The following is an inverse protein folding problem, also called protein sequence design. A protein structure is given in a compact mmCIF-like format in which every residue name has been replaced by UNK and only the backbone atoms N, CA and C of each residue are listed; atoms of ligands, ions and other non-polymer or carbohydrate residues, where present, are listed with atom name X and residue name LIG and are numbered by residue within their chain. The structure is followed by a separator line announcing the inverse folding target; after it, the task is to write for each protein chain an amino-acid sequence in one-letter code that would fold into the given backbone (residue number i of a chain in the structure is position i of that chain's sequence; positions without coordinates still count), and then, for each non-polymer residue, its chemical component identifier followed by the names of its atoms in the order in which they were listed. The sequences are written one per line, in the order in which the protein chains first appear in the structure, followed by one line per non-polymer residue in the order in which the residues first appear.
data_IF_222443157388
#
_entry.id   IF_222443157388
#
_cell.length_a   1.000
_cell.length_b   1.000
_cell.length_c   1.000
_cell.angle_alpha   90.00
_cell.angle_beta   90.00
_cell.angle_gamma   90.00
#
_symmetry.space_group_name_H-M   'P 1'
#
loop_
_entity.id
_entity.type
_entity.pdbx_description
1 polymer ?
#
# COMPACT_ATOMS: atom_id res chain seq x y z
N UNK A 1 21.39 -2.05 -19.52
CA UNK A 1 20.64 -0.44 -20.09
C UNK A 1 19.33 -0.72 -19.20
N UNK A 2 18.73 -0.05 -17.76
CA UNK A 2 17.75 -0.46 -17.13
C UNK A 2 17.02 -1.37 -16.49
N UNK A 3 17.63 -1.82 -15.69
CA UNK A 3 17.19 -2.25 -14.17
C UNK A 3 16.63 -1.29 -13.74
N UNK A 4 15.01 -1.59 -13.78
CA UNK A 4 14.02 -0.23 -13.93
C UNK A 4 13.53 -1.42 -12.31
N UNK A 5 14.71 -0.48 -11.18
CA UNK A 5 13.93 -0.38 -9.72
C UNK A 5 13.10 0.58 -10.27
N UNK A 6 11.77 -0.09 -10.18
CA UNK A 6 10.96 0.43 -9.78
C UNK A 6 10.97 0.56 -8.32
N UNK A 7 11.17 1.77 -8.07
CA UNK A 7 11.34 2.62 -6.51
C UNK A 7 9.80 2.18 -5.97
N UNK A 8 9.72 1.44 -5.19
CA UNK A 8 8.23 0.94 -4.23
C UNK A 8 8.33 2.04 -3.55
N UNK A 9 7.16 2.83 -4.08
CA UNK A 9 7.17 4.14 -3.63
C UNK A 9 5.96 3.80 -2.94
N UNK A 10 6.25 2.99 -2.05
CA UNK A 10 5.09 2.88 -1.00
C UNK A 10 5.21 3.62 -0.06
N UNK A 11 4.18 4.31 1.06
CA UNK A 11 4.38 5.86 1.63
C UNK A 11 4.17 4.52 3.36
N UNK A 12 5.11 5.41 4.04
CA UNK A 12 5.34 4.84 5.58
C UNK A 12 4.26 6.31 6.10
N UNK A 13 3.65 6.02 7.04
CA UNK A 13 3.10 7.06 8.21
C UNK A 13 2.84 6.37 9.28
N UNK A 14 4.08 7.15 10.02
CA UNK A 14 3.72 6.74 11.41
C UNK A 14 3.45 7.97 12.21
N UNK A 15 2.39 7.57 13.31
CA UNK A 15 2.55 8.47 14.41
C UNK A 15 2.39 7.48 15.26
N UNK A 16 3.04 8.73 16.62
CA UNK A 16 3.48 8.08 18.03
C UNK A 16 2.14 7.79 18.83
N UNK A 17 1.04 7.93 18.20
CA UNK A 17 -0.55 8.07 18.86
C UNK A 17 -1.65 7.51 17.91
N UNK A 18 -2.70 8.37 17.72
CA UNK A 18 -4.02 7.90 17.20
C UNK A 18 -3.42 8.43 15.87
N UNK A 19 -4.21 7.31 14.31
CA UNK A 19 -3.88 7.85 13.26
C UNK A 19 -5.07 7.92 12.82
N UNK A 20 -6.31 8.76 12.44
CA UNK A 20 -7.23 9.00 11.71
C UNK A 20 -6.86 9.35 10.08
N UNK A 21 -8.08 8.74 9.11
CA UNK A 21 -7.81 9.09 7.34
C UNK A 21 -9.11 9.27 7.19
N UNK A 22 -9.71 10.33 6.61
CA UNK A 22 -11.01 10.30 6.24
C UNK A 22 -11.34 11.10 4.86
N UNK A 23 -12.04 10.36 4.41
CA UNK A 23 -12.12 10.71 2.97
C UNK A 23 -13.75 10.94 2.54
N UNK A 24 -13.55 12.21 2.53
CA UNK A 24 -15.47 12.53 2.34
C UNK A 24 -16.26 13.23 1.23
N UNK A 25 -15.43 13.12 -0.26
CA UNK A 25 -15.41 12.69 -1.31
C UNK A 25 -16.64 13.96 -1.65
N UNK A 26 -16.72 15.19 -0.96
CA UNK A 26 -18.16 15.82 -1.59
C UNK A 26 -17.90 16.68 -2.46
N UNK A 27 -19.24 17.07 -3.22
CA UNK A 27 -19.20 18.05 -4.50
C UNK A 27 -19.46 19.36 -3.70
N UNK A 28 -19.49 21.15 -4.29
CA UNK A 28 -19.46 21.79 -3.51
C UNK A 28 -21.48 22.10 -2.95
N UNK A 29 -21.88 20.97 -3.29
CA UNK A 29 -23.21 20.64 -3.27
C UNK A 29 -23.64 19.67 -1.66
N UNK A 30 -22.22 19.12 -0.80
CA UNK A 30 -22.11 18.48 -0.14
C UNK A 30 -22.82 16.88 -0.65
N UNK A 31 -23.00 16.35 -1.92
CA UNK A 31 -22.98 15.51 -2.39
C UNK A 31 -22.16 14.55 -2.43
N UNK A 32 -21.90 13.32 -1.71
CA UNK A 32 -20.45 12.66 -2.10
C UNK A 32 -20.75 11.90 -3.56
N UNK A 33 -19.56 11.98 -4.35
CA UNK A 33 -18.68 11.87 -5.28
C UNK A 33 -17.92 10.88 -5.91
N UNK A 34 -16.93 11.24 -4.09
CA UNK A 34 -15.83 10.62 -4.05
C UNK A 34 -15.97 10.26 -2.44
N UNK A 35 -14.69 9.86 -2.55
CA UNK A 35 -14.50 9.41 -0.86
C UNK A 35 -13.63 7.69 -0.67
N UNK A 36 -12.88 7.02 -1.64
CA UNK A 36 -12.64 5.91 -1.74
C UNK A 36 -10.78 6.36 -0.98
N UNK A 37 -10.49 5.01 0.12
CA UNK A 37 -9.62 5.36 0.58
C UNK A 37 -8.61 4.61 0.48
N UNK A 38 -7.59 4.55 -0.29
CA UNK A 38 -6.74 3.49 -1.38
C UNK A 38 -5.22 3.27 -0.94
N UNK A 39 -5.03 2.56 0.03
CA UNK A 39 -3.51 2.39 1.00
C UNK A 39 -3.19 0.75 0.12
N UNK A 40 -2.17 1.19 -0.85
CA UNK A 40 -1.01 0.04 -1.62
C UNK A 40 0.29 -0.12 -1.01
N UNK A 41 0.73 -1.23 -0.86
CA UNK A 41 1.80 -1.04 -0.22
C UNK A 41 2.72 -0.14 0.70
N UNK A 42 1.53 0.92 1.06
CA UNK A 42 1.88 1.90 2.24
C UNK A 42 1.82 0.81 3.48
N UNK A 43 2.35 1.03 4.28
CA UNK A 43 2.61 1.27 6.04
C UNK A 43 2.23 2.01 6.80
N UNK A 44 0.71 1.96 7.35
CA UNK A 44 0.30 2.76 8.54
C UNK A 44 0.21 2.43 9.84
N UNK A 45 1.17 3.37 10.87
CA UNK A 45 0.78 2.59 11.83
C UNK A 45 0.83 3.68 13.26
N UNK A 46 0.25 3.71 14.50
CA UNK A 46 -0.06 4.11 15.17
C UNK A 46 -0.40 3.54 16.29
N UNK A 47 -0.80 3.87 17.79
CA UNK A 47 -1.12 3.35 18.85
C UNK A 47 -2.83 3.20 18.54
N UNK A 48 -3.61 3.55 17.38
CA UNK A 48 -4.65 3.23 16.78
C UNK A 48 -4.68 3.90 15.36
N UNK A 49 -5.36 3.27 14.78
CA UNK A 49 -5.74 3.59 12.93
C UNK A 49 -7.15 3.55 12.78
N UNK A 50 -7.67 4.76 12.66
CA UNK A 50 -9.02 4.48 12.23
C UNK A 50 -9.29 5.20 10.96
N UNK A 51 -9.95 4.28 9.83
CA UNK A 51 -9.93 4.65 8.51
C UNK A 51 -11.55 5.12 8.33
N UNK A 52 -12.16 6.22 7.99
CA UNK A 52 -13.68 6.70 7.50
C UNK A 52 -13.28 7.25 5.74
N UNK A 53 -14.28 5.84 5.50
CA UNK A 53 -14.44 6.17 3.42
C UNK A 53 -15.49 6.02 3.64
N UNK A 54 -16.35 7.84 2.90
CA UNK A 54 -17.73 8.16 2.36
C UNK A 54 -18.05 7.11 1.57
N UNK A 55 -17.03 5.97 0.50
CA UNK A 55 -17.34 4.96 0.33
C UNK A 55 -16.77 3.52 -0.19
N UNK A 56 -15.42 3.26 -0.50
CA UNK A 56 -14.86 2.59 0.02
C UNK A 56 -13.16 2.26 0.30
N UNK A 57 -13.02 1.45 1.01
CA UNK A 57 -11.54 0.97 1.99
C UNK A 57 -11.21 -0.12 1.14
N UNK A 58 -9.24 -0.04 0.27
CA UNK A 58 -8.90 -0.68 0.00
C UNK A 58 -7.47 -1.21 0.63
N UNK A 59 -7.26 -1.86 0.86
CA UNK A 59 -5.65 -2.30 1.67
C UNK A 59 -5.24 -3.15 1.05
N UNK A 60 -4.39 -2.50 0.11
CA UNK A 60 -3.64 -4.32 -0.48
C UNK A 60 -2.14 -4.00 -0.14
N UNK A 61 -1.81 -5.48 0.10
CA UNK A 61 -0.09 -5.56 0.76
C UNK A 61 0.77 -5.59 -0.13
N UNK A 62 1.64 -4.93 -0.65
CA UNK A 62 2.56 -5.48 -1.98
C UNK A 62 3.59 -6.58 -1.22
N UNK A 63 2.78 -8.23 -1.62
CA UNK A 63 3.75 -9.10 -1.38
C UNK A 63 4.34 -9.02 -2.53
N UNK A 64 5.99 -9.00 -2.14
CA UNK A 64 6.96 -8.97 -3.10
C UNK A 64 7.04 -10.47 -3.49
N UNK A 65 6.56 -10.85 -4.58
CA UNK A 65 6.27 -11.89 -5.46
C UNK A 65 7.81 -12.23 -6.07
N UNK A 66 8.77 -11.80 -5.30
CA UNK A 66 10.12 -12.00 -5.88
C UNK A 66 10.71 -13.47 -5.39
N UNK A 67 9.85 -14.49 -6.30
CA UNK A 67 10.11 -15.94 -6.54
C UNK A 67 11.41 -16.01 -7.40
N UNK A 68 12.68 -15.88 -6.39
CA UNK A 68 13.32 -16.02 -6.67
C UNK A 68 13.90 -17.04 -6.65
N UNK A 69 13.54 -18.09 -8.08
CA UNK A 69 13.77 -19.29 -8.17
C UNK A 69 15.37 -19.81 -8.30
N UNK A 70 16.02 -19.95 -7.15
CA UNK A 70 17.52 -20.01 -7.84
C UNK A 70 18.05 -21.30 -7.45
N UNK A 71 17.21 -21.86 -8.94
CA UNK A 71 17.94 -23.13 -9.31
C UNK A 71 19.98 -22.95 -9.44
N UNK A 72 19.92 -23.42 -8.50
CA UNK A 72 21.65 -23.75 -8.64
C UNK A 72 22.01 -24.26 -9.37
N UNK A 73 22.82 -24.03 -10.60
CA UNK A 73 23.39 -25.49 -11.71
C UNK A 73 24.30 -26.03 -10.79
N UNK A 74 23.92 -27.62 -10.43
CA UNK A 74 25.01 -29.04 -10.35
C UNK A 74 25.24 -29.79 -11.77
N UNK A 75 26.19 -29.38 -12.45
CA UNK A 75 26.84 -29.88 -13.03
C UNK A 75 28.37 -30.58 -12.48
N UNK A 76 27.50 -31.24 -11.85
CA UNK A 76 28.75 -32.81 -11.84
C UNK A 76 28.76 -33.62 -12.43
N UNK A 77 29.48 -33.47 -13.49
CA UNK A 77 30.84 -34.26 -14.26
C UNK A 77 31.13 -35.50 -13.35
N UNK A 78 30.21 -36.92 -13.84
CA UNK A 78 31.17 -38.04 -13.39
C UNK A 78 31.63 -38.78 -14.34
#
# INVERSE_FOLDING_TARGET
SNAGATLNQGSTLRAGQNVTITATGKDASGKVVDGDIVARGSSISGRNVSLDAARDITLESRQDNTHQDSKNSGSNAS
#
